data_IF_410473911281
#
_entry.id   IF_410473911281
#
_cell.length_a   1.000
_cell.length_b   1.000
_cell.length_c   1.000
_cell.angle_alpha   90.00
_cell.angle_beta   90.00
_cell.angle_gamma   90.00
#
_symmetry.space_group_name_H-M   'P 1'
#
loop_
_entity.id
_entity.type
_entity.pdbx_description
1 polymer ?
#
# COMPACT_ATOMS: atom_id res chain seq x y z
N UNK A 1 -29.12 10.10 11.75
CA UNK A 1 -28.73 9.41 11.43
C UNK A 1 -28.66 9.24 11.14
N UNK A 2 -28.67 9.13 11.67
CA UNK A 2 -27.96 9.39 11.71
C UNK A 2 -28.14 9.61 11.69
N UNK A 3 -27.49 9.22 11.70
CA UNK A 3 -27.07 9.15 10.98
C UNK A 3 -26.29 8.72 11.51
N UNK A 4 -26.63 9.48 11.90
CA UNK A 4 -26.04 9.13 11.68
C UNK A 4 -25.88 9.05 11.52
N UNK A 5 -25.75 8.72 12.10
CA UNK A 5 -25.59 8.70 11.84
C UNK A 5 -25.04 8.52 11.63
N UNK A 6 -25.41 8.47 11.98
CA UNK A 6 -24.85 7.88 12.00
C UNK A 6 -24.49 7.65 11.69
N UNK A 7 -24.50 8.09 12.10
CA UNK A 7 -23.73 7.84 11.28
C UNK A 7 -23.41 7.07 11.21
N UNK A 8 -23.96 7.61 11.48
CA UNK A 8 -23.19 7.63 11.25
C UNK A 8 -22.96 7.27 10.93
N UNK A 9 -22.83 6.57 11.29
CA UNK A 9 -22.22 6.26 10.77
C UNK A 9 -21.73 5.80 10.29
N UNK A 10 -21.81 5.91 10.20
CA UNK A 10 -21.60 6.27 9.43
C UNK A 10 -20.75 5.64 9.24
N UNK A 11 -20.89 6.34 9.67
CA UNK A 11 -20.25 5.58 9.35
C UNK A 11 -19.84 5.89 8.80
N UNK A 12 -19.99 5.80 8.93
CA UNK A 12 -19.66 5.12 8.85
C UNK A 12 -19.16 4.88 8.41
N UNK A 13 -19.52 4.84 8.45
CA UNK A 13 -18.85 4.65 7.85
C UNK A 13 -18.30 4.92 7.95
N UNK A 14 -18.36 5.37 7.70
CA UNK A 14 -18.56 5.29 7.01
C UNK A 14 -18.02 5.32 7.69
N UNK A 15 -17.93 6.17 7.56
CA UNK A 15 -17.65 5.97 7.32
C UNK A 15 -17.47 5.61 6.90
N UNK A 16 -17.43 5.16 7.35
CA UNK A 16 -17.50 5.10 6.82
C UNK A 16 -17.14 4.41 6.20
N UNK A 17 -16.65 4.96 5.95
CA UNK A 17 -16.57 4.87 5.64
C UNK A 17 -15.94 5.71 5.67
N UNK A 18 -16.92 6.32 5.52
CA UNK A 18 -16.59 6.40 5.71
C UNK A 18 -16.06 6.56 6.10
N UNK A 19 -15.93 6.97 5.76
CA UNK A 19 -14.70 6.95 6.22
C UNK A 19 -14.12 7.36 7.33
N UNK A 20 -13.08 6.68 8.18
CA UNK A 20 -12.60 7.07 8.97
C UNK A 20 -11.12 7.82 8.91
N UNK A 21 -11.21 8.95 9.12
CA UNK A 21 -9.87 9.71 8.94
C UNK A 21 -8.56 8.76 9.26
N UNK A 22 -9.16 8.32 10.69
CA UNK A 22 -7.40 7.67 11.14
C UNK A 22 -6.74 6.78 10.75
N UNK A 23 -7.88 6.04 9.91
CA UNK A 23 -8.02 4.74 9.34
C UNK A 23 -7.15 5.11 7.53
N UNK A 24 -7.48 6.27 7.05
CA UNK A 24 -6.59 6.66 5.72
C UNK A 24 -5.38 7.02 6.23
N UNK A 25 -4.68 7.70 7.68
CA UNK A 25 -3.96 7.97 7.68
C UNK A 25 -2.63 7.06 8.41
N UNK A 26 -3.22 5.66 8.64
CA UNK A 26 -2.09 4.77 8.65
C UNK A 26 -1.06 4.41 7.65
N UNK A 27 -1.22 4.61 6.10
CA UNK A 27 -0.49 4.38 5.26
C UNK A 27 -0.02 6.34 4.72
N UNK A 28 -0.07 6.76 5.28
CA UNK A 28 -0.10 8.29 4.68
C UNK A 28 2.03 8.30 5.17
N UNK A 29 2.47 9.09 4.22
CA UNK A 29 3.56 9.28 3.88
C UNK A 29 4.15 7.84 3.32
N UNK A 30 3.95 6.85 2.48
CA UNK A 30 4.51 6.41 1.67
C UNK A 30 5.48 6.71 0.89
N UNK A 31 6.65 6.26 0.95
CA UNK A 31 7.54 6.57 0.07
C UNK A 31 7.61 5.44 -0.97
N UNK A 32 8.33 6.17 -2.27
CA UNK A 32 9.28 4.76 -3.59
C UNK A 32 10.69 5.44 -3.65
N UNK A 33 11.54 4.45 -3.71
CA UNK A 33 12.67 4.99 -4.56
C UNK A 33 13.38 3.78 -5.33
N UNK A 34 13.29 4.13 -6.64
CA UNK A 34 14.19 3.14 -7.29
C UNK A 34 15.36 3.08 -7.33
N UNK A 35 15.92 1.61 -6.99
CA UNK A 35 17.26 1.52 -6.53
C UNK A 35 17.84 1.18 -7.99
N UNK A 36 17.58 0.35 -8.90
CA UNK A 36 17.62 0.33 -10.22
C UNK A 36 17.05 -0.19 -11.31
N UNK A 37 16.93 0.02 -12.16
CA UNK A 37 15.92 -0.33 -13.19
C UNK A 37 16.55 -0.72 -14.43
N UNK A 38 16.54 -1.58 -15.56
CA UNK A 38 17.38 -2.43 -15.97
C UNK A 38 16.85 -1.76 -17.49
N UNK A 39 15.51 -1.37 -18.03
CA UNK A 39 14.85 -1.29 -18.89
C UNK A 39 13.48 -2.35 -18.74
N UNK A 40 13.76 -3.55 -17.91
CA UNK A 40 12.70 -4.80 -17.89
C UNK A 40 12.29 -4.68 -17.26
N UNK A 41 13.39 -4.94 -15.71
CA UNK A 41 13.00 -5.01 -14.00
C UNK A 41 13.46 -4.00 -13.42
N UNK A 42 13.07 -3.58 -12.48
CA UNK A 42 13.81 -2.88 -11.29
C UNK A 42 13.68 -3.14 -9.81
N UNK A 43 14.70 -2.40 -8.64
CA UNK A 43 14.30 -2.75 -7.35
C UNK A 43 13.74 -2.07 -7.09
N UNK A 44 12.64 -2.36 -6.22
CA UNK A 44 12.20 -0.53 -5.47
C UNK A 44 12.23 -0.95 -3.72
N UNK A 45 12.36 0.11 -3.60
CA UNK A 45 12.39 0.17 -1.99
C UNK A 45 10.73 0.98 -1.40
N UNK A 46 10.34 0.59 -0.73
CA UNK A 46 9.02 1.24 -0.51
C UNK A 46 9.33 1.08 1.44
N UNK A 47 8.74 2.87 1.81
CA UNK A 47 8.90 3.30 3.41
C UNK A 47 7.74 3.92 3.74
N UNK A 48 7.25 3.31 4.97
CA UNK A 48 6.24 4.38 5.62
C UNK A 48 6.49 4.60 6.83
N UNK A 49 5.37 5.49 7.84
CA UNK A 49 5.30 5.45 8.81
C UNK A 49 4.67 4.38 9.30
N UNK A 50 5.57 3.75 10.06
CA UNK A 50 4.83 2.54 11.07
C UNK A 50 3.27 3.12 12.14
N UNK A 51 2.89 2.33 12.17
CA UNK A 51 1.16 2.51 13.46
C UNK A 51 1.31 1.30 14.11
N UNK A 52 0.85 1.68 15.54
CA UNK A 52 0.75 0.99 16.48
C UNK A 52 -0.53 0.09 16.28
N UNK A 53 -1.59 0.55 14.92
CA UNK A 53 -2.38 -0.59 14.75
C UNK A 53 -2.26 -1.83 13.86
N UNK A 54 -1.27 -1.50 13.20
CA UNK A 54 -0.42 -2.11 12.60
C UNK A 54 0.19 -3.47 13.00
N UNK A 55 -0.25 -4.56 12.78
CA UNK A 55 1.28 -5.54 13.26
C UNK A 55 1.91 -5.97 11.73
N UNK A 56 1.17 -6.55 11.04
CA UNK A 56 1.76 -6.90 9.74
C UNK A 56 1.51 -6.01 8.17
N UNK A 57 2.87 -6.20 7.30
CA UNK A 57 2.19 -4.97 6.18
C UNK A 57 2.26 -6.50 5.17
N UNK A 58 1.31 -6.34 3.87
CA UNK A 58 1.54 -6.88 2.70
C UNK A 58 1.95 -6.23 1.15
N UNK A 59 3.33 -6.49 0.90
CA UNK A 59 3.71 -5.00 -0.04
C UNK A 59 3.35 -6.19 -1.64
N UNK A 60 2.92 -5.43 -2.53
CA UNK A 60 3.08 -6.48 -3.94
C UNK A 60 2.88 -5.56 -4.87
N UNK A 61 2.99 -6.27 -5.89
CA UNK A 61 3.39 -5.85 -7.56
C UNK A 61 2.42 -6.05 -8.23
N UNK A 62 0.85 -5.21 -8.46
CA UNK A 62 0.19 -5.42 -9.26
C UNK A 62 0.33 -5.62 -11.12
N UNK A 63 1.58 -4.89 -11.05
CA UNK A 63 1.47 -4.88 -12.72
C UNK A 63 3.10 -6.05 -13.29
N UNK A 64 3.46 -6.92 -11.98
CA UNK A 64 4.70 -7.61 -11.96
C UNK A 64 3.92 -9.34 -12.49
N UNK A 65 5.34 -9.68 -13.31
CA UNK A 65 4.88 -10.99 -13.81
C UNK A 65 6.30 -11.95 -14.02
N UNK A 66 6.09 -12.75 -13.33
CA UNK A 66 5.38 -12.83 -11.88
C UNK A 66 5.24 -12.41 -11.25
N UNK A 67 3.92 -12.54 -10.33
CA UNK A 67 3.73 -11.53 -9.07
C UNK A 67 5.22 -11.48 -8.02
N UNK A 68 4.87 -10.44 -7.76
CA UNK A 68 5.90 -10.24 -6.41
C UNK A 68 5.48 -10.01 -5.21
N UNK A 69 5.39 -10.69 -4.53
CA UNK A 69 4.90 -9.90 -3.29
C UNK A 69 6.11 -10.21 -1.52
N UNK A 70 5.80 -9.51 -0.69
CA UNK A 70 6.42 -9.68 0.44
C UNK A 70 5.57 -9.06 2.13
N UNK A 71 6.20 -9.97 2.82
CA UNK A 71 5.42 -9.30 4.48
C UNK A 71 6.55 -9.19 4.90
N UNK A 72 5.89 -7.48 6.05
CA UNK A 72 7.26 -7.46 6.93
C UNK A 72 6.17 -6.33 7.75
N UNK A 73 6.88 -7.03 9.21
CA UNK A 73 6.21 -6.27 10.81
C UNK A 73 7.05 -4.53 10.87
N UNK A 74 7.90 -4.63 9.72
CA UNK A 74 8.57 -3.07 10.06
C UNK A 74 8.17 -2.56 9.01
N UNK A 75 8.67 -1.57 8.64
CA UNK A 75 8.24 0.19 8.10
C UNK A 75 9.08 0.16 6.70
N UNK A 76 9.38 -1.07 6.45
CA UNK A 76 10.03 -0.84 4.96
C UNK A 76 10.30 -1.80 4.33
N UNK A 77 10.08 -2.07 2.94
CA UNK A 77 10.43 -3.55 2.47
C UNK A 77 11.37 -2.97 0.63
N UNK A 78 12.11 -3.91 0.35
CA UNK A 78 12.90 -4.07 -1.19
C UNK A 78 11.82 -5.21 -1.59
N UNK A 79 11.65 -4.77 -2.61
CA UNK A 79 10.50 -5.17 -3.86
C UNK A 79 11.87 -5.88 -4.84
N UNK A 80 12.39 -6.83 -5.47
CA UNK A 80 13.23 -6.93 -6.81
C UNK A 80 12.36 -7.62 -7.58
N UNK A 81 13.05 -7.30 -8.77
CA UNK A 81 12.27 -8.11 -10.13
C UNK A 81 10.77 -7.45 -10.22
N UNK A 82 11.14 -6.02 -9.49
CA UNK A 82 9.28 -5.35 -9.99
C UNK A 82 9.79 -4.90 -11.28
N UNK A 83 8.35 -5.38 -12.44
CA UNK A 83 8.36 -5.01 -14.05
C UNK A 83 7.42 -4.07 -14.38
N UNK A 84 7.26 -3.03 -15.28
CA UNK A 84 6.24 -2.64 -15.73
C UNK A 84 5.42 -2.86 -16.29
N UNK A 85 3.86 -2.20 -16.32
CA UNK A 85 2.94 -2.63 -17.19
C UNK A 85 3.41 -2.65 -18.79
N UNK A 86 3.40 -3.69 -19.91
CA UNK A 86 3.93 -3.67 -20.84
C UNK A 86 3.29 -2.31 -21.85
N UNK A 87 4.91 -2.14 -22.53
CA UNK A 87 5.02 -0.91 -23.41
C UNK A 87 5.39 0.27 -22.72
N UNK A 88 5.30 -0.10 -21.33
CA UNK A 88 5.38 1.34 -20.65
C UNK A 88 6.90 1.08 -19.16
N UNK A 89 6.86 2.53 -18.42
CA UNK A 89 8.21 1.88 -17.24
C UNK A 89 7.31 2.68 -16.31
N UNK A 90 5.96 2.36 -16.23
CA UNK A 90 5.30 2.40 -15.22
C UNK A 90 4.58 1.35 -14.18
N UNK A 91 5.07 0.95 -13.26
CA UNK A 91 4.89 0.15 -12.05
C UNK A 91 3.63 0.07 -11.19
N UNK A 92 2.97 -0.75 -10.81
CA UNK A 92 1.63 -0.20 -9.98
C UNK A 92 2.10 -1.38 -8.63
N UNK A 93 2.34 -0.81 -7.39
CA UNK A 93 2.60 -1.78 -6.19
C UNK A 93 1.39 -1.28 -5.60
N UNK A 94 1.39 -1.76 -4.38
CA UNK A 94 0.36 -1.86 -3.24
C UNK A 94 1.18 -2.21 -1.67
N UNK A 95 0.45 -1.97 -1.23
CA UNK A 95 0.40 -1.68 0.46
C UNK A 95 -0.83 -2.12 1.47
N UNK A 96 -0.72 -3.20 1.73
CA UNK A 96 -2.11 -3.62 2.70
C UNK A 96 -1.42 -3.76 4.25
N UNK A 97 -2.31 -3.06 4.91
CA UNK A 97 -1.77 -3.06 6.68
C UNK A 97 -3.20 -3.46 7.17
N UNK A 98 -2.23 -5.31 8.14
CA UNK A 98 -3.02 -6.10 9.05
C UNK A 98 -3.11 -5.37 10.74
N UNK A 99 -3.86 -5.92 11.06
CA UNK A 99 -3.78 -5.68 12.85
C UNK A 99 -3.63 -7.07 13.13
N UNK A 100 -3.50 -7.32 14.45
CA UNK A 100 -3.36 -8.66 15.40
C UNK A 100 -4.20 -9.40 14.72
N UNK A 101 -5.24 -9.43 14.27
CA UNK A 101 -5.90 -10.71 14.38
C UNK A 101 -6.27 -10.78 12.57
N UNK A 102 -5.01 -10.07 11.81
CA UNK A 102 -5.14 -10.43 10.37
C UNK A 102 -6.32 -10.10 9.27
N UNK A 103 -6.71 -8.31 10.06
CA UNK A 103 -7.88 -8.26 9.46
C UNK A 103 -7.07 -6.88 8.97
N UNK A 104 -7.90 -6.61 7.67
CA UNK A 104 -7.19 -5.01 6.45
C UNK A 104 -7.64 -4.18 7.50
N UNK A 105 -6.79 -3.10 7.94
CA UNK A 105 -7.11 -1.74 8.35
C UNK A 105 -6.58 -0.76 7.47
N UNK A 106 -5.92 -0.90 6.27
CA UNK A 106 -5.44 0.27 5.68
C UNK A 106 -4.99 -0.74 4.27
N UNK A 107 -4.93 -0.07 3.00
CA UNK A 107 -4.64 -0.62 2.07
C UNK A 107 -4.47 0.70 1.00
N UNK A 108 -3.43 0.84 0.19
CA UNK A 108 -3.02 1.93 -0.54
C UNK A 108 -2.08 1.17 -1.92
N UNK A 109 -2.92 1.99 -2.75
CA UNK A 109 -1.65 1.56 -4.70
C UNK A 109 -1.14 2.63 -4.62
N UNK A 110 0.13 2.26 -5.45
CA UNK A 110 1.40 3.70 -5.69
C UNK A 110 1.67 3.45 -7.35
N UNK A 111 1.40 4.29 -7.78
CA UNK A 111 2.18 4.42 -8.83
C UNK A 111 3.63 4.64 -9.16
N UNK A 112 4.33 3.70 -9.53
CA UNK A 112 6.03 4.40 -10.04
C UNK A 112 6.27 4.03 -11.17
N UNK A 113 6.75 5.47 -12.17
CA UNK A 113 7.57 5.54 -12.49
C UNK A 113 9.12 5.25 -12.64
N UNK A 114 9.55 3.65 -12.94
CA UNK A 114 10.80 3.33 -13.15
C UNK A 114 11.93 4.03 -13.45
N UNK A 115 11.31 4.98 -14.65
CA UNK A 115 12.58 5.38 -15.78
C UNK A 115 12.78 6.72 -15.07
N UNK A 116 13.60 6.83 -14.02
CA UNK A 116 13.25 8.05 -13.30
C UNK A 116 14.94 8.71 -13.17
#
# INVERSE_FOLDING_TARGET
MKVITSLGLLILVASVFLGNPAFAELLDNIRTSVLNYDGNSATVKITWNHDDQATNYKIGCVSCNPNTEKFTSGDSVTLNNVTPFPNSSIAMLYVIAYDSENKIISAKQLIVNLNR
#
